data_IF_342034592686
#
_entry.id   IF_342034592686
#
_cell.length_a   1.000
_cell.length_b   1.000
_cell.length_c   1.000
_cell.angle_alpha   90.00
_cell.angle_beta   90.00
_cell.angle_gamma   90.00
#
_symmetry.space_group_name_H-M   'P 1'
#
loop_
_entity.id
_entity.type
_entity.pdbx_description
1 polymer ?
#
# COMPACT_ATOMS: atom_id res chain seq x y z
N UNK A 1 33.34 17.83 -16.87
CA UNK A 1 31.53 18.47 -16.02
C UNK A 1 30.96 17.69 -16.43
N UNK A 2 30.67 16.47 -16.22
CA UNK A 2 29.62 15.28 -16.05
C UNK A 2 28.81 16.44 -14.98
N UNK A 3 27.29 16.18 -16.09
CA UNK A 3 26.36 17.25 -15.24
C UNK A 3 25.16 16.04 -14.39
N UNK A 4 25.67 15.69 -13.17
CA UNK A 4 24.97 15.35 -12.46
C UNK A 4 23.93 15.99 -11.56
N UNK A 5 22.96 16.46 -12.33
CA UNK A 5 21.73 15.95 -11.20
C UNK A 5 20.58 16.57 -12.92
N UNK A 6 20.26 15.40 -12.65
CA UNK A 6 18.23 15.00 -13.24
C UNK A 6 17.77 14.75 -12.27
N UNK A 7 17.04 15.40 -11.15
CA UNK A 7 16.09 14.90 -10.30
C UNK A 7 14.87 14.40 -10.93
N UNK A 8 15.12 13.20 -10.92
CA UNK A 8 14.18 12.40 -11.59
C UNK A 8 12.82 12.09 -10.76
N UNK A 9 11.90 12.85 -11.43
CA UNK A 9 10.14 13.24 -10.68
C UNK A 9 9.13 12.21 -11.10
N UNK A 10 8.22 11.63 -10.28
CA UNK A 10 7.21 11.06 -10.70
C UNK A 10 5.72 12.38 -10.54
N UNK A 11 5.42 12.41 -11.78
CA UNK A 11 4.46 13.61 -11.92
C UNK A 11 3.10 12.92 -11.56
N UNK A 12 2.16 13.59 -10.86
CA UNK A 12 1.53 12.86 -10.01
C UNK A 12 0.07 14.18 -10.55
N UNK A 13 -1.33 13.28 -10.67
CA UNK A 13 -2.41 14.29 -11.41
C UNK A 13 -2.78 15.80 -10.70
N UNK A 14 -2.31 15.09 -9.20
CA UNK A 14 -2.72 16.74 -8.70
C UNK A 14 -1.60 17.94 -8.71
N UNK A 15 -0.63 17.65 -9.30
CA UNK A 15 0.66 18.02 -9.78
C UNK A 15 1.27 18.41 -8.53
N UNK A 16 1.52 17.34 -7.94
CA UNK A 16 2.79 16.81 -6.52
C UNK A 16 3.41 16.22 -7.82
N UNK A 17 4.83 16.34 -7.36
CA UNK A 17 6.15 15.08 -7.85
C UNK A 17 6.64 14.61 -6.91
N UNK A 18 6.81 13.23 -6.91
CA UNK A 18 7.32 12.39 -6.12
C UNK A 18 8.85 12.51 -6.32
N UNK A 19 9.83 12.42 -5.65
CA UNK A 19 11.53 12.11 -6.05
C UNK A 19 11.64 10.32 -6.23
N UNK A 20 11.97 10.08 -7.86
CA UNK A 20 11.55 8.89 -8.12
C UNK A 20 12.79 7.92 -7.21
N UNK A 21 13.50 8.46 -7.35
CA UNK A 21 14.83 7.71 -6.07
C UNK A 21 14.30 7.21 -5.14
N UNK A 22 13.59 8.00 -4.34
CA UNK A 22 12.98 7.99 -3.04
C UNK A 22 11.82 7.27 -2.92
N UNK A 23 11.25 7.02 -4.31
CA UNK A 23 9.81 6.55 -4.06
C UNK A 23 10.86 4.46 -3.77
N UNK A 24 12.04 4.78 -5.01
CA UNK A 24 12.34 3.37 -5.42
C UNK A 24 12.81 2.95 -4.35
N UNK A 25 14.03 4.01 -3.62
CA UNK A 25 14.40 3.31 -1.89
C UNK A 25 13.36 2.73 -1.07
N UNK A 26 12.32 3.65 -0.94
CA UNK A 26 11.47 3.20 -0.46
C UNK A 26 10.18 2.03 -0.30
N UNK A 27 10.70 1.62 -1.87
CA UNK A 27 9.46 0.55 -2.17
C UNK A 27 10.31 -0.65 -2.63
N UNK A 28 11.50 -0.56 -2.57
CA UNK A 28 12.20 -2.09 -3.49
C UNK A 28 12.03 -2.62 -2.65
N UNK A 29 12.43 -2.91 -0.89
CA UNK A 29 12.11 -4.09 -0.56
C UNK A 29 10.41 -5.09 -0.55
N UNK A 30 9.69 -4.23 -0.57
CA UNK A 30 8.15 -4.23 -0.98
C UNK A 30 8.17 -5.09 -2.10
N UNK A 31 8.45 -4.64 -3.54
CA UNK A 31 8.81 -5.10 -4.63
C UNK A 31 9.67 -6.26 -4.67
N UNK A 32 10.55 -6.71 -4.05
CA UNK A 32 11.37 -7.50 -4.45
C UNK A 32 10.92 -8.73 -3.27
N UNK A 33 10.14 -8.78 -2.46
CA UNK A 33 9.44 -9.52 -1.59
C UNK A 33 7.91 -9.98 -2.18
N UNK A 34 7.76 -8.99 -3.21
CA UNK A 34 6.37 -9.35 -3.88
C UNK A 34 7.13 -10.65 -4.78
N UNK A 35 8.00 -10.34 -5.43
CA UNK A 35 8.07 -11.23 -6.79
C UNK A 35 9.21 -12.24 -6.29
N UNK A 36 9.84 -12.25 -5.02
CA UNK A 36 9.68 -13.76 -4.17
C UNK A 36 8.87 -14.61 -4.15
N UNK A 37 7.21 -13.77 -4.22
CA UNK A 37 6.45 -14.81 -4.09
C UNK A 37 5.38 -15.60 -5.68
N UNK A 38 6.83 -15.48 -6.04
CA UNK A 38 6.41 -15.81 -7.76
C UNK A 38 7.77 -16.64 -7.77
N UNK A 39 9.17 -15.84 -8.02
CA UNK A 39 10.48 -16.48 -8.14
C UNK A 39 11.38 -16.85 -6.22
N UNK A 40 11.58 -18.18 -6.58
CA UNK A 40 12.33 -18.53 -5.48
C UNK A 40 13.53 -17.77 -5.04
N UNK A 41 14.28 -17.59 -6.37
CA UNK A 41 16.23 -16.98 -6.36
C UNK A 41 15.67 -15.34 -6.54
N UNK A 42 16.24 -14.90 -5.39
CA UNK A 42 16.43 -13.55 -4.86
C UNK A 42 17.24 -12.88 -6.18
N UNK A 43 18.55 -13.03 -6.03
CA UNK A 43 18.84 -12.68 -7.62
C UNK A 43 18.14 -11.78 -8.49
N UNK A 44 17.31 -13.33 -9.29
CA UNK A 44 16.53 -12.86 -10.26
C UNK A 44 15.24 -12.06 -9.84
N UNK A 45 14.63 -12.15 -8.91
CA UNK A 45 13.75 -11.22 -7.97
C UNK A 45 14.72 -9.97 -8.47
N UNK A 46 15.55 -9.82 -7.93
CA UNK A 46 16.28 -8.11 -7.75
C UNK A 46 16.47 -7.97 -9.56
N UNK A 47 16.92 -8.47 -10.15
CA UNK A 47 17.06 -8.33 -11.67
C UNK A 47 15.42 -8.05 -12.61
N UNK A 48 14.61 -8.78 -12.00
CA UNK A 48 13.06 -8.37 -12.65
C UNK A 48 12.63 -6.54 -11.74
N UNK A 49 12.88 -6.58 -10.57
CA UNK A 49 12.24 -5.33 -10.37
C UNK A 49 13.00 -4.55 -11.03
N UNK A 50 14.74 -4.50 -10.73
CA UNK A 50 15.33 -3.70 -11.28
C UNK A 50 14.85 -3.10 -12.68
N UNK A 51 14.57 -4.48 -13.46
CA UNK A 51 14.35 -3.85 -14.99
C UNK A 51 12.89 -3.17 -15.56
N UNK A 52 12.23 -3.65 -14.27
CA UNK A 52 11.03 -2.53 -14.29
C UNK A 52 11.05 -1.42 -14.09
N UNK A 53 11.80 -0.93 -12.72
CA UNK A 53 12.24 0.45 -12.63
C UNK A 53 12.57 0.73 -14.09
N UNK A 54 13.62 0.56 -14.48
CA UNK A 54 14.32 1.19 -15.71
C UNK A 54 13.09 1.46 -16.76
N UNK A 55 12.33 -0.08 -16.94
CA UNK A 55 10.96 0.14 -18.13
C UNK A 55 10.42 1.68 -17.70
N UNK A 56 10.09 2.40 -16.50
CA UNK A 56 9.28 2.99 -15.95
C UNK A 56 9.57 4.14 -16.22
N UNK A 57 11.39 4.27 -15.93
CA UNK A 57 12.05 5.51 -15.99
C UNK A 57 12.15 5.65 -17.78
N UNK A 58 12.22 5.33 -18.10
CA UNK A 58 11.96 5.43 -20.34
C UNK A 58 10.34 6.01 -20.19
N UNK A 59 9.69 5.67 -19.80
CA UNK A 59 7.95 5.90 -20.21
C UNK A 59 7.39 6.81 -19.56
N UNK A 60 8.08 8.21 -18.70
CA UNK A 60 7.81 9.76 -18.27
C UNK A 60 6.26 9.83 -17.78
N UNK A 61 5.73 8.86 -17.50
CA UNK A 61 4.31 9.14 -17.54
C UNK A 61 3.91 9.98 -16.26
N UNK A 62 2.61 10.31 -16.34
CA UNK A 62 1.93 11.28 -15.55
C UNK A 62 0.41 9.97 -14.77
N UNK A 63 0.91 9.95 -13.28
CA UNK A 63 -0.15 9.03 -12.94
C UNK A 63 -1.03 9.80 -11.82
N UNK A 64 -2.22 9.54 -11.77
CA UNK A 64 -3.57 10.19 -10.77
C UNK A 64 -2.91 10.48 -9.62
N UNK A 65 -2.66 9.42 -9.02
CA UNK A 65 -1.82 9.67 -7.47
C UNK A 65 -0.59 8.30 -7.22
N UNK A 66 -0.09 8.11 -5.98
CA UNK A 66 0.54 7.30 -5.90
C UNK A 66 0.22 6.03 -5.95
N UNK A 67 -0.80 5.47 -5.54
CA UNK A 67 -1.64 4.28 -5.49
C UNK A 67 -1.63 3.91 -7.35
N UNK A 68 -1.37 4.63 -7.75
CA UNK A 68 -1.54 3.69 -9.48
C UNK A 68 -0.18 4.03 -9.53
N UNK A 69 0.55 4.57 -9.56
CA UNK A 69 2.26 4.40 -9.61
C UNK A 69 2.55 3.21 -9.04
N UNK A 70 2.20 3.12 -7.46
CA UNK A 70 2.34 1.75 -6.87
C UNK A 70 1.42 0.33 -7.60
N UNK A 71 0.00 0.66 -8.17
CA UNK A 71 -0.63 -0.20 -9.26
C UNK A 71 0.22 -0.67 -10.73
N UNK A 72 1.23 -0.14 -10.81
CA UNK A 72 1.66 0.20 -12.14
C UNK A 72 3.19 -0.69 -11.74
N UNK A 73 3.62 -1.10 -11.24
CA UNK A 73 4.96 -1.72 -10.42
C UNK A 73 4.61 -3.24 -10.18
N UNK A 74 3.19 -3.04 -9.76
CA UNK A 74 3.03 -3.90 -9.26
C UNK A 74 2.50 -5.13 -9.83
N UNK A 75 1.81 -4.71 -10.98
CA UNK A 75 1.34 -5.10 -12.60
C UNK A 75 2.18 -5.43 -12.91
N UNK A 76 3.20 -4.74 -13.40
CA UNK A 76 4.52 -5.45 -14.28
C UNK A 76 5.26 -5.97 -13.53
N UNK A 77 6.19 -6.15 -12.54
CA UNK A 77 6.84 -7.01 -11.39
C UNK A 77 6.11 -8.31 -11.93
N UNK A 78 4.56 -8.37 -11.05
CA UNK A 78 3.73 -9.91 -11.64
C UNK A 78 3.94 -10.06 -13.27
N UNK A 79 4.00 -9.31 -13.99
CA UNK A 79 3.72 -9.62 -15.38
C UNK A 79 5.02 -10.56 -16.17
N UNK A 80 6.45 -9.54 -15.76
CA UNK A 80 7.52 -10.26 -15.79
C UNK A 80 8.11 -11.13 -14.49
N UNK A 81 7.55 -11.26 -13.68
CA UNK A 81 7.63 -12.78 -12.79
C UNK A 81 7.02 -13.57 -13.84
N UNK A 82 5.78 -13.85 -14.41
CA UNK A 82 5.27 -14.90 -14.77
C UNK A 82 5.62 -15.06 -16.89
N UNK A 83 6.17 -13.97 -16.81
CA UNK A 83 7.25 -14.19 -18.42
C UNK A 83 8.21 -14.99 -17.82
N UNK A 84 9.21 -14.48 -16.38
CA UNK A 84 10.27 -15.42 -16.48
C UNK A 84 10.15 -17.11 -16.38
N UNK A 85 8.77 -17.03 -15.69
CA UNK A 85 8.08 -18.41 -15.25
C UNK A 85 7.86 -19.45 -16.90
N UNK A 86 7.16 -18.62 -17.58
CA UNK A 86 6.63 -19.30 -18.95
C UNK A 86 8.32 -19.82 -19.53
N UNK A 87 8.87 -18.75 -19.66
CA UNK A 87 10.64 -19.62 -20.20
C UNK A 87 11.24 -20.29 -19.39
N UNK A 88 11.31 -20.60 -17.98
CA UNK A 88 11.83 -21.34 -17.45
C UNK A 88 11.68 -22.55 -17.03
N UNK A 89 10.18 -23.17 -16.99
CA UNK A 89 9.43 -24.14 -16.75
C UNK A 89 8.85 -24.57 -17.60
N UNK A 90 8.33 -26.27 -17.65
CA UNK A 90 7.72 -26.80 -18.49
C UNK A 90 6.45 -26.27 -18.31
N UNK A 91 5.20 -26.27 -19.73
CA UNK A 91 3.92 -25.56 -18.97
C UNK A 91 3.25 -26.12 -18.58
N UNK A 92 3.42 -27.25 -18.55
CA UNK A 92 2.55 -28.35 -17.21
C UNK A 92 2.40 -27.53 -15.87
N UNK A 93 3.62 -27.60 -15.43
CA UNK A 93 4.15 -26.92 -13.95
C UNK A 93 3.67 -25.21 -13.90
N UNK A 94 3.92 -24.35 -15.05
CA UNK A 94 3.27 -23.07 -14.90
C UNK A 94 1.89 -23.04 -15.04
N UNK A 95 0.97 -23.74 -15.69
CA UNK A 95 -0.49 -24.39 -15.90
C UNK A 95 -0.93 -24.00 -14.20
N UNK A 96 -0.22 -25.45 -13.49
CA UNK A 96 -0.41 -25.84 -12.20
C UNK A 96 -0.08 -24.33 -11.23
N UNK A 97 0.94 -24.03 -11.20
CA UNK A 97 0.76 -22.45 -10.43
C UNK A 97 -0.15 -21.12 -10.65
N UNK A 98 -0.29 -21.38 -11.94
CA UNK A 98 -0.97 -20.52 -12.55
C UNK A 98 -3.08 -20.27 -11.71
N UNK A 99 -3.22 -21.97 -12.20
CA UNK A 99 -4.52 -22.63 -11.86
C UNK A 99 -4.95 -22.39 -10.35
N UNK A 100 -3.89 -22.55 -9.47
CA UNK A 100 -4.43 -22.55 -8.26
C UNK A 100 -4.39 -20.38 -7.47
N UNK A 101 -4.05 -19.83 -8.80
CA UNK A 101 -3.99 -18.03 -8.22
C UNK A 101 -4.97 -17.84 -9.08
N UNK A 102 -6.29 -18.39 -9.77
CA UNK A 102 -7.36 -17.40 -10.62
C UNK A 102 -7.86 -16.67 -10.10
N UNK A 103 -7.47 -15.89 -9.37
CA UNK A 103 -7.79 -14.38 -9.02
C UNK A 103 -7.68 -13.54 -10.12
N UNK A 104 -8.49 -12.41 -10.77
CA UNK A 104 -7.75 -11.92 -11.61
C UNK A 104 -6.81 -10.94 -11.20
N UNK A 105 -6.20 -10.39 -12.35
CA UNK A 105 -5.46 -9.20 -12.07
C UNK A 105 -5.32 -8.49 -11.14
N UNK A 106 -6.65 -7.63 -11.38
CA UNK A 106 -7.57 -6.67 -10.64
C UNK A 106 -7.76 -6.73 -9.18
N UNK A 107 -8.39 -8.08 -9.00
CA UNK A 107 -9.07 -8.75 -7.76
C UNK A 107 -7.46 -8.96 -6.73
N UNK A 108 -6.55 -9.39 -7.43
CA UNK A 108 -5.00 -9.18 -6.41
C UNK A 108 -4.09 -8.01 -5.97
N UNK A 109 -4.08 -7.06 -7.11
CA UNK A 109 -4.16 -5.75 -7.19
C UNK A 109 -4.46 -4.88 -6.28
N UNK A 110 -6.03 -5.39 -6.14
CA UNK A 110 -6.79 -4.35 -5.18
C UNK A 110 -6.61 -4.65 -3.69
N UNK A 111 -6.05 -6.48 -3.49
CA UNK A 111 -5.51 -6.82 -2.16
C UNK A 111 -4.24 -6.16 -1.80
N UNK A 112 -3.29 -5.88 -2.67
CA UNK A 112 -2.09 -5.74 -2.22
C UNK A 112 -2.50 -4.11 -1.80
N UNK A 113 -2.99 -3.30 -2.71
CA UNK A 113 -3.01 -1.88 -2.63
C UNK A 113 -3.54 -1.62 -1.39
N UNK A 114 -4.89 -2.29 -0.92
CA UNK A 114 -5.58 -2.37 0.15
C UNK A 114 -4.64 -2.96 1.45
N UNK A 115 -3.32 -3.84 1.31
CA UNK A 115 -2.74 -3.80 2.96
C UNK A 115 -1.75 -3.14 2.70
N UNK A 116 -1.13 -2.58 2.01
CA UNK A 116 -0.32 -1.15 1.82
C UNK A 116 -0.94 -0.12 2.26
N UNK A 117 -2.14 0.17 2.07
CA UNK A 117 -3.10 1.74 2.70
C UNK A 117 -3.58 1.14 4.15
N UNK A 118 -3.81 -0.11 4.44
CA UNK A 118 -4.16 -0.50 5.79
C UNK A 118 -2.83 -0.39 6.48
N UNK A 119 -1.56 -1.03 6.21
CA UNK A 119 -0.22 -1.04 6.97
C UNK A 119 -0.28 0.80 7.26
N UNK A 120 -0.24 1.50 5.69
CA UNK A 120 0.42 3.20 6.15
C UNK A 120 -0.19 3.73 7.05
N UNK A 121 -1.93 3.36 7.28
CA UNK A 121 -2.74 3.81 7.88
C UNK A 121 -2.12 3.13 9.86
N UNK A 122 -1.88 2.05 10.07
CA UNK A 122 -1.42 1.47 11.04
C UNK A 122 -0.21 2.24 11.34
N UNK A 123 0.95 2.22 10.64
CA UNK A 123 2.02 3.07 11.02
C UNK A 123 2.14 4.57 11.54
N UNK A 124 1.06 5.41 10.85
CA UNK A 124 0.45 6.50 11.59
C UNK A 124 -0.20 6.50 12.73
N UNK A 125 -0.87 5.65 12.81
CA UNK A 125 -1.68 5.38 14.34
C UNK A 125 -0.25 5.33 15.37
N UNK A 126 0.93 3.98 15.02
CA UNK A 126 1.74 3.97 16.19
C UNK A 126 2.64 5.26 16.41
N UNK A 127 2.38 5.59 15.69
CA UNK A 127 3.14 7.44 15.97
C UNK A 127 2.39 7.87 16.68
N UNK A 128 0.92 7.78 17.09
CA UNK A 128 0.13 8.76 18.14
C UNK A 128 0.97 8.74 19.53
N UNK A 129 0.48 9.39 20.42
CA UNK A 129 1.01 9.45 21.82
C UNK A 129 0.16 8.04 22.07
N UNK A 130 0.04 7.53 23.43
CA UNK A 130 -0.13 6.01 23.85
C UNK A 130 -1.81 5.83 23.91
N UNK A 131 -2.01 7.13 24.84
CA UNK A 131 -3.69 6.35 24.94
C UNK A 131 -4.63 7.22 23.88
N UNK A 132 -4.14 7.85 22.67
CA UNK A 132 -4.86 8.35 21.34
C UNK A 132 -3.99 6.97 20.77
N UNK A 133 -3.44 6.45 20.50
CA UNK A 133 -2.88 5.09 19.59
C UNK A 133 -4.16 3.71 20.67
N UNK A 134 -4.09 3.14 21.60
CA UNK A 134 -5.17 2.69 22.36
C UNK A 134 -6.26 2.46 21.90
N UNK A 135 -6.83 3.98 21.84
CA UNK A 135 -8.40 4.11 21.60
C UNK A 135 -8.18 3.78 19.64
N UNK A 136 -7.59 4.51 18.86
CA UNK A 136 -7.89 4.16 17.66
C UNK A 136 -7.81 2.35 17.36
N UNK A 137 -6.63 1.72 17.92
CA UNK A 137 -6.67 0.60 17.96
C UNK A 137 -7.77 -0.56 18.04
N UNK A 138 -8.56 -0.11 19.47
CA UNK A 138 -10.07 -0.62 19.87
C UNK A 138 -11.14 -0.49 18.64
N UNK A 139 -10.90 1.04 18.01
CA UNK A 139 -11.80 1.28 17.05
C UNK A 139 -11.72 0.48 15.96
N UNK A 140 -10.61 0.34 15.24
CA UNK A 140 -10.74 -0.34 14.26
C UNK A 140 -10.64 -1.78 14.64
N UNK A 141 -11.07 -2.57 15.69
CA UNK A 141 -11.20 -3.68 16.52
C UNK A 141 -12.98 -3.77 16.87
N UNK A 142 -13.63 -2.79 15.76
CA UNK A 142 -15.07 -2.42 16.02
C UNK A 142 -15.53 -2.30 17.81
N UNK A 143 -14.58 -1.52 18.44
CA UNK A 143 -15.28 -1.34 20.07
C UNK A 143 -16.09 0.16 19.70
N UNK A 144 -16.93 0.55 20.47
CA UNK A 144 -17.66 1.62 20.79
C UNK A 144 -17.18 2.13 21.68
N UNK A 145 -17.42 3.41 22.14
CA UNK A 145 -16.54 3.81 23.20
C UNK A 145 -17.12 3.52 24.29
N UNK A 146 -18.09 3.18 24.52
CA UNK A 146 -18.91 2.49 26.19
C UNK A 146 -17.44 1.41 26.50
N UNK A 147 -17.52 0.94 25.47
CA UNK A 147 -16.64 -0.21 25.71
C UNK A 147 -15.07 -0.39 25.53
N UNK A 148 -15.04 1.19 25.02
CA UNK A 148 -13.02 1.31 25.45
C UNK A 148 -13.01 1.70 26.74
N UNK A 149 -13.93 3.38 26.92
CA UNK A 149 -13.78 3.41 28.56
C UNK A 149 -13.53 2.41 29.37
N UNK A 150 -14.48 1.43 28.89
CA UNK A 150 -14.51 0.21 30.29
C UNK A 150 -13.44 -0.91 30.13
N UNK A 151 -12.70 -0.54 29.40
CA UNK A 151 -11.12 -1.28 28.46
C UNK A 151 -10.28 -0.32 29.28
N UNK A 152 -9.99 0.39 28.77
CA UNK A 152 -8.98 1.37 29.07
C UNK A 152 -9.16 1.79 30.59
N UNK A 153 -10.50 1.58 31.41
CA UNK A 153 -11.15 2.43 32.65
C UNK A 153 -11.03 3.99 32.98
N UNK A 154 -11.14 4.48 31.76
CA UNK A 154 -11.53 6.25 32.05
C UNK A 154 -12.67 6.35 31.77
N UNK A 155 -13.24 8.01 31.27
CA UNK A 155 -14.15 8.18 31.10
C UNK A 155 -14.90 7.99 29.64
N UNK A 156 -16.31 7.94 29.03
CA UNK A 156 -16.54 7.67 28.12
C UNK A 156 -16.24 9.17 27.76
N UNK A 157 -16.13 10.35 27.90
CA UNK A 157 -15.70 11.76 27.32
C UNK A 157 -14.78 11.64 26.45
N UNK A 158 -13.58 10.99 27.81
CA UNK A 158 -12.10 10.95 27.86
C UNK A 158 -11.50 10.58 26.52
N UNK A 159 -12.31 9.28 26.13
CA UNK A 159 -12.40 8.29 25.25
C UNK A 159 -12.28 9.19 24.15
N UNK A 160 -13.27 10.07 24.14
CA UNK A 160 -14.09 11.09 23.13
C UNK A 160 -12.65 11.94 22.56
N UNK A 161 -12.25 12.69 23.65
CA UNK A 161 -11.16 13.72 23.44
C UNK A 161 -10.21 12.90 23.22
N UNK A 162 -9.65 11.95 23.15
CA UNK A 162 -8.66 11.23 22.56
C UNK A 162 -8.94 10.64 21.16
N UNK A 163 -9.93 10.39 20.93
CA UNK A 163 -10.28 10.27 19.55
C UNK A 163 -10.26 11.39 18.32
N UNK A 164 -11.06 12.77 19.27
CA UNK A 164 -10.78 13.87 18.66
C UNK A 164 -9.46 14.27 18.06
N UNK A 165 -8.57 14.08 19.11
CA UNK A 165 -7.03 14.33 19.03
C UNK A 165 -6.61 13.69 18.05
N UNK A 166 -6.43 12.47 18.37
CA UNK A 166 -5.77 11.26 17.06
C UNK A 166 -6.60 11.43 15.95
N UNK A 167 -7.71 11.95 15.38
CA UNK A 167 -8.06 11.71 14.17
C UNK A 167 -7.82 13.36 13.38
N UNK A 168 -7.19 14.29 14.25
CA UNK A 168 -7.02 15.41 14.22
C UNK A 168 -5.77 15.47 13.20
N UNK A 169 -4.68 14.66 14.01
CA UNK A 169 -3.55 14.13 13.96
C UNK A 169 -3.38 13.21 12.60
N UNK A 170 -4.43 12.39 12.31
CA UNK A 170 -4.97 11.22 11.51
C UNK A 170 -4.60 11.93 10.03
N UNK A 171 -5.70 13.19 10.16
CA UNK A 171 -6.28 13.62 9.10
C UNK A 171 -5.14 14.60 8.08
N UNK A 172 -4.57 14.89 9.04
CA UNK A 172 -3.25 15.93 8.52
C UNK A 172 -2.35 15.17 7.70
N UNK A 173 -2.08 13.62 8.74
CA UNK A 173 -1.16 12.73 7.96
C UNK A 173 -1.66 11.55 6.57
N UNK A 174 -2.22 11.52 6.74
CA UNK A 174 -3.14 10.16 5.94
C UNK A 174 -4.13 10.49 4.43
N UNK A 175 -4.39 12.35 4.71
CA UNK A 175 -4.96 12.67 3.29
C UNK A 175 -6.46 11.42 3.03
N UNK A 176 -6.09 11.31 1.60
CA UNK A 176 -7.23 10.54 1.13
C UNK A 176 -7.75 8.96 2.23
N UNK A 177 -6.70 8.90 2.66
CA UNK A 177 -6.44 7.14 3.32
C UNK A 177 -7.28 7.72 4.67
N UNK A 178 -7.06 8.76 5.32
CA UNK A 178 -8.12 8.96 6.17
C UNK A 178 -9.79 8.05 6.25
N UNK A 179 -10.24 8.16 4.62
CA UNK A 179 -11.64 7.63 4.70
C UNK A 179 -11.71 6.51 4.80
N UNK A 180 -11.11 5.45 5.06
CA UNK A 180 -10.41 4.38 5.27
C UNK A 180 -10.96 3.90 6.68
N UNK A 181 -10.78 4.68 7.37
CA UNK A 181 -10.84 5.11 9.30
C UNK A 181 -12.22 4.66 9.14
N UNK A 182 -13.39 5.15 8.71
CA UNK A 182 -14.56 4.91 8.74
C UNK A 182 -15.09 3.89 7.69
N UNK A 183 -15.65 3.08 8.27
CA UNK A 183 -16.45 1.90 7.70
C UNK A 183 -17.74 2.91 6.77
N UNK A 184 -18.02 2.72 5.72
CA UNK A 184 -18.65 3.31 4.57
C UNK A 184 -19.69 3.27 5.21
N UNK A 185 -21.22 3.86 5.56
CA UNK A 185 -21.98 3.55 6.27
C UNK A 185 -22.84 2.23 5.50
N UNK A 186 -22.65 1.08 6.42
CA UNK A 186 -23.30 -0.01 5.71
C UNK A 186 -25.04 -0.02 5.75
N UNK A 187 -25.29 1.30 5.30
CA UNK A 187 -26.79 1.54 5.92
C UNK A 187 -26.95 2.32 4.43
N UNK A 188 -26.88 2.28 3.09
CA UNK A 188 -27.92 2.92 2.71
C UNK A 188 -29.40 2.37 2.54
N UNK A 189 -30.49 3.01 3.23
CA UNK A 189 -31.96 2.37 2.73
C UNK A 189 -32.03 1.74 1.40
N UNK A 190 -32.34 0.60 1.28
CA UNK A 190 -33.25 0.52 0.42
C UNK A 190 -34.54 1.09 0.29
N UNK A 191 -35.22 2.22 -0.05
CA UNK A 191 -36.49 2.11 -0.54
C UNK A 191 -36.66 2.96 -1.80
#
# INVERSE_FOLDING_TARGET
>A
MVNTSRDSEIKLGNGEKINLKDFFTAYYPAFNSFAAGYIADPAVCEDVVQEVFISFWEKQKTFPNVYAVKAFFYTSIRNSCLDFLKHTIVEEKYRAINKNRNESTESFLEEVLRKEAYSEIYNEINKLPEMGKNVLLLILREKSNEEIATILNIAVNTVKTHKARAYKVLRKNLNDLFLLLFPFPKHLPHS
#
